data_IF_556165893877
#
_entry.id   IF_556165893877
#
_cell.length_a   1.000
_cell.length_b   1.000
_cell.length_c   1.000
_cell.angle_alpha   90.00
_cell.angle_beta   90.00
_cell.angle_gamma   90.00
#
_symmetry.space_group_name_H-M   'P 1'
#
loop_
_entity.id
_entity.type
_entity.pdbx_description
1 polymer ?
#
# COMPACT_ATOMS: atom_id res chain seq x y z
N UNK A 1 -2.66 -17.08 1.96
CA UNK A 1 -2.75 -15.82 2.44
C UNK A 1 -3.11 -17.40 3.79
N UNK A 2 -2.69 -16.73 5.11
CA UNK A 2 -3.31 -17.05 6.13
C UNK A 2 -4.07 -16.68 7.36
N UNK A 3 -5.30 -17.49 7.15
CA UNK A 3 -6.12 -17.16 8.20
C UNK A 3 -5.55 -16.95 9.94
N UNK A 4 -5.49 -15.68 10.55
CA UNK A 4 -5.53 -15.63 11.49
C UNK A 4 -6.52 -15.97 12.50
N UNK A 5 -7.29 -16.93 12.99
CA UNK A 5 -7.99 -16.80 14.51
C UNK A 5 -7.55 -16.29 15.65
N UNK A 6 -8.01 -15.04 15.71
CA UNK A 6 -7.79 -13.91 16.76
C UNK A 6 -8.47 -14.54 18.19
N UNK A 7 -8.00 -14.88 19.45
CA UNK A 7 -8.83 -15.42 20.39
C UNK A 7 -10.45 -15.00 20.67
N UNK A 8 -10.85 -13.57 19.43
CA UNK A 8 -11.90 -13.25 19.47
C UNK A 8 -12.78 -13.46 18.16
N UNK A 9 -12.24 -14.55 17.08
CA UNK A 9 -13.54 -15.60 16.43
C UNK A 9 -13.53 -14.38 15.37
N UNK A 10 -12.76 -13.31 15.09
CA UNK A 10 -12.64 -12.39 13.56
C UNK A 10 -11.33 -12.91 13.19
N UNK A 11 -11.63 -14.05 11.95
CA UNK A 11 -10.55 -14.32 11.00
C UNK A 11 -10.25 -12.42 10.41
N UNK A 12 -8.76 -12.64 11.03
CA UNK A 12 -8.07 -11.19 10.52
C UNK A 12 -7.10 -11.85 9.38
N UNK A 13 -7.67 -11.32 8.45
CA UNK A 13 -6.37 -11.78 6.84
C UNK A 13 -5.11 -10.95 7.00
N UNK A 14 -4.38 -11.80 7.91
CA UNK A 14 -2.81 -11.23 8.03
C UNK A 14 -1.96 -11.60 6.88
N UNK A 15 -1.65 -10.74 5.58
CA UNK A 15 -0.23 -10.58 4.92
C UNK A 15 1.01 -11.36 5.42
N UNK A 16 0.96 -12.34 5.59
CA UNK A 16 2.19 -13.27 6.25
C UNK A 16 3.78 -12.73 5.33
N UNK A 17 4.25 -12.03 5.82
CA UNK A 17 5.65 -10.84 5.21
C UNK A 17 6.21 -12.18 4.23
N UNK A 18 6.68 -11.59 3.34
CA UNK A 18 7.12 -12.38 2.12
C UNK A 18 8.62 -12.88 2.52
N UNK A 19 8.88 -13.99 1.97
CA UNK A 19 9.99 -14.69 2.82
C UNK A 19 11.61 -13.98 2.71
N UNK A 20 11.26 -12.94 1.70
CA UNK A 20 12.32 -11.99 1.26
C UNK A 20 12.63 -11.20 2.38
N UNK A 21 11.61 -10.27 2.93
CA UNK A 21 11.21 -9.75 3.66
C UNK A 21 12.01 -10.03 5.14
N UNK A 22 11.42 -10.94 5.50
CA UNK A 22 11.90 -12.21 6.73
C UNK A 22 13.41 -12.34 6.48
N UNK A 23 13.94 -12.63 5.54
CA UNK A 23 15.42 -13.04 5.30
C UNK A 23 16.28 -11.55 5.48
N UNK A 24 16.07 -10.42 4.88
CA UNK A 24 16.41 -9.50 5.11
C UNK A 24 16.65 -8.92 6.40
N UNK A 25 15.77 -9.34 7.41
CA UNK A 25 15.23 -8.98 8.86
C UNK A 25 16.50 -9.83 9.89
N UNK A 26 16.39 -10.63 9.13
CA UNK A 26 17.33 -11.86 9.99
C UNK A 26 19.09 -11.64 9.53
N UNK A 27 19.07 -11.27 8.34
CA UNK A 27 20.52 -11.25 7.96
C UNK A 27 20.57 -9.66 8.51
N UNK A 28 20.41 -9.09 8.87
CA UNK A 28 20.72 -7.43 9.78
C UNK A 28 20.65 -7.29 11.03
N UNK A 29 19.67 -8.70 11.51
CA UNK A 29 19.46 -9.00 12.87
C UNK A 29 21.20 -10.30 12.95
N UNK A 30 21.64 -11.02 12.22
CA UNK A 30 22.67 -11.57 12.08
C UNK A 30 23.78 -10.87 12.03
N UNK A 31 23.90 -9.66 11.39
CA UNK A 31 24.97 -8.80 11.32
C UNK A 31 25.29 -8.24 12.51
N UNK A 32 24.29 -7.29 12.77
CA UNK A 32 24.58 -6.81 14.27
C UNK A 32 24.70 -7.47 15.45
N UNK A 33 24.25 -8.72 15.37
CA UNK A 33 24.34 -9.44 16.89
C UNK A 33 25.82 -10.04 16.37
N UNK A 34 26.46 -10.28 15.70
CA UNK A 34 27.84 -11.21 15.22
C UNK A 34 28.72 -9.70 15.10
N UNK A 35 28.54 -8.59 15.15
CA UNK A 35 29.39 -7.44 15.72
C UNK A 35 29.54 -6.92 16.73
N UNK A 36 27.95 -7.60 17.59
CA UNK A 36 27.87 -7.22 19.01
C UNK A 36 29.10 -8.34 19.65
N UNK A 37 28.97 -9.32 18.96
CA UNK A 37 29.65 -10.69 19.11
C UNK A 37 31.36 -10.97 19.13
N UNK A 38 31.57 -9.81 18.20
CA UNK A 38 32.94 -9.72 17.89
C UNK A 38 33.46 -8.56 19.06
N UNK A 39 32.96 -7.52 18.78
CA UNK A 39 32.82 -6.56 20.01
C UNK A 39 33.35 -7.00 21.22
N UNK A 40 32.19 -7.96 21.82
CA UNK A 40 31.92 -8.24 22.82
C UNK A 40 33.65 -9.21 23.75
N UNK A 41 33.22 -10.45 22.66
CA UNK A 41 34.59 -11.19 22.75
C UNK A 41 36.01 -10.54 23.00
N UNK A 42 36.27 -9.33 21.82
CA UNK A 42 37.45 -8.46 21.94
C UNK A 42 37.52 -7.99 23.12
N UNK A 43 36.25 -7.36 23.68
CA UNK A 43 36.42 -6.59 25.11
C UNK A 43 37.12 -7.51 26.36
N UNK A 44 36.71 -8.97 26.34
CA UNK A 44 36.33 -9.88 27.27
C UNK A 44 38.15 -10.11 27.20
N UNK A 45 38.58 -10.60 25.67
CA UNK A 45 39.74 -10.89 25.43
C UNK A 45 41.12 -9.77 25.88
N UNK A 46 40.55 -8.65 25.78
CA UNK A 46 41.45 -7.49 26.58
C UNK A 46 42.10 -7.82 28.11
N UNK A 47 40.95 -8.74 28.88
CA UNK A 47 40.57 -8.60 30.42
C UNK A 47 41.79 -9.76 30.78
N UNK A 48 42.30 -10.41 29.97
CA UNK A 48 43.46 -11.23 29.98
C UNK A 48 45.11 -10.31 30.10
N UNK A 49 45.08 -9.53 29.74
CA UNK A 49 46.21 -8.74 30.10
C UNK A 49 46.51 -8.61 31.62
N UNK A 50 45.26 -8.67 32.31
CA UNK A 50 44.83 -8.21 33.75
C UNK A 50 44.51 -9.35 34.72
N UNK A 51 43.77 -10.06 34.33
CA UNK A 51 43.37 -11.17 34.72
C UNK A 51 43.77 -12.79 34.75
N UNK A 52 43.61 -13.38 35.22
CA UNK A 52 43.51 -14.79 35.02
C UNK A 52 42.95 -16.15 33.88
N UNK A 53 43.54 -16.58 33.31
CA UNK A 53 43.15 -17.63 32.20
C UNK A 53 41.26 -17.81 32.77
N UNK A 54 41.40 -18.28 33.48
CA UNK A 54 40.06 -19.03 33.94
C UNK A 54 38.94 -17.78 33.99
N UNK A 55 39.20 -16.75 34.42
CA UNK A 55 38.19 -15.53 34.92
C UNK A 55 38.08 -15.00 33.51
N UNK A 56 39.13 -15.07 32.52
CA UNK A 56 38.90 -14.71 31.30
C UNK A 56 37.90 -15.71 30.41
N UNK A 57 37.98 -16.75 30.41
CA UNK A 57 37.37 -17.79 29.50
C UNK A 57 35.59 -17.99 30.16
N UNK A 58 35.63 -17.86 31.86
CA UNK A 58 33.96 -17.56 32.33
C UNK A 58 33.89 -16.58 32.14
N UNK A 59 34.25 -15.06 31.51
CA UNK A 59 33.70 -13.93 31.57
C UNK A 59 33.06 -14.17 30.05
N UNK A 60 33.92 -14.88 28.54
CA UNK A 60 33.78 -14.60 27.37
C UNK A 60 32.62 -15.67 27.30
N UNK A 61 32.80 -16.94 28.13
CA UNK A 61 31.42 -18.02 27.63
C UNK A 61 30.04 -17.09 28.36
N UNK A 62 29.76 -16.70 29.45
CA UNK A 62 29.04 -15.84 29.90
C UNK A 62 28.29 -14.55 29.31
N UNK A 63 29.05 -13.61 28.46
CA UNK A 63 29.05 -13.07 27.24
C UNK A 63 28.85 -13.31 26.25
N UNK A 64 29.10 -14.58 25.73
CA UNK A 64 28.99 -15.05 24.61
C UNK A 64 27.22 -15.36 24.82
N UNK A 65 26.93 -16.60 25.33
CA UNK A 65 25.42 -17.00 26.04
C UNK A 65 24.72 -15.71 26.22
N UNK A 66 24.75 -14.71 26.52
CA UNK A 66 23.99 -12.94 26.82
C UNK A 66 23.99 -12.58 25.22
N UNK A 67 24.91 -12.40 24.96
CA UNK A 67 25.05 -11.84 23.19
C UNK A 67 23.78 -12.82 22.15
N UNK A 68 24.36 -14.51 22.28
CA UNK A 68 22.96 -14.90 21.49
C UNK A 68 21.90 -15.14 21.85
N UNK A 69 21.80 -15.37 23.01
CA UNK A 69 20.62 -15.49 23.70
C UNK A 69 19.62 -14.52 24.34
N UNK A 70 20.54 -13.61 25.27
CA UNK A 70 20.03 -12.95 25.99
C UNK A 70 19.35 -11.43 25.32
N UNK A 71 20.57 -10.99 23.59
CA UNK A 71 20.26 -9.86 22.91
C UNK A 71 18.67 -9.94 22.66
N UNK A 72 18.69 -11.37 21.72
CA UNK A 72 17.60 -11.98 20.90
C UNK A 72 16.27 -11.66 21.71
N UNK A 73 16.19 -12.25 23.28
CA UNK A 73 15.22 -12.33 24.13
C UNK A 73 14.49 -10.90 24.58
N UNK A 74 15.66 -10.20 25.54
CA UNK A 74 16.00 -9.16 25.61
C UNK A 74 15.29 -7.96 24.67
N UNK A 75 15.45 -7.89 23.39
CA UNK A 75 15.19 -6.99 22.30
C UNK A 75 13.58 -7.27 22.47
N UNK A 76 13.11 -8.54 21.96
CA UNK A 76 12.08 -9.18 21.32
C UNK A 76 10.90 -9.12 22.92
N UNK A 77 11.68 -9.27 23.73
CA UNK A 77 10.59 -9.02 24.92
C UNK A 77 10.35 -7.44 25.15
N UNK A 78 11.14 -6.83 25.29
CA UNK A 78 10.87 -5.13 25.62
C UNK A 78 10.25 -4.40 24.72
N UNK A 79 10.66 -4.74 22.97
CA UNK A 79 9.96 -3.78 22.18
C UNK A 79 8.61 -4.43 21.51
N UNK A 80 7.87 -5.87 22.48
CA UNK A 80 6.81 -6.54 22.24
C UNK A 80 6.95 -7.03 20.68
N UNK A 81 7.91 -7.84 20.08
CA UNK A 81 8.02 -8.69 19.36
C UNK A 81 8.97 -8.07 17.91
N UNK A 82 9.68 -7.17 18.27
CA UNK A 82 10.97 -6.74 17.44
C UNK A 82 11.84 -6.76 17.86
N UNK A 83 13.24 -6.25 16.91
CA UNK A 83 14.18 -6.31 16.94
C UNK A 83 15.17 -5.57 15.90
N UNK A 84 16.15 -5.30 16.16
CA UNK A 84 16.87 -4.06 15.01
C UNK A 84 16.38 -4.08 13.74
N UNK A 85 16.94 -5.71 13.26
CA UNK A 85 16.57 -5.83 11.67
C UNK A 85 15.16 -6.13 11.60
N UNK A 86 14.22 -6.20 12.08
CA UNK A 86 12.83 -6.35 12.40
C UNK A 86 12.49 -4.88 12.44
N UNK A 87 12.89 -4.24 13.49
CA UNK A 87 12.23 -2.77 13.10
C UNK A 87 12.81 -2.14 11.50
N UNK A 88 13.70 -2.40 11.26
CA UNK A 88 14.21 -1.91 9.89
C UNK A 88 13.41 -2.14 8.36
N UNK A 89 13.14 -3.23 8.31
CA UNK A 89 11.86 -3.96 7.54
C UNK A 89 10.51 -4.22 8.08
N UNK A 90 10.24 -3.46 8.90
CA UNK A 90 8.88 -2.99 9.36
C UNK A 90 7.89 -4.31 10.18
N UNK A 91 8.65 -5.55 10.47
CA UNK A 91 8.34 -6.71 10.75
C UNK A 91 8.20 -6.54 12.15
N UNK A 92 7.11 -7.20 12.74
CA UNK A 92 6.76 -8.08 13.89
C UNK A 92 6.67 -9.19 14.46
N UNK A 93 6.99 -9.59 15.73
CA UNK A 93 6.49 -11.11 16.06
C UNK A 93 5.59 -10.98 17.22
N UNK A 94 4.11 -12.18 16.77
CA UNK A 94 3.18 -11.63 17.82
C UNK A 94 2.74 -12.99 18.19
N UNK A 95 2.08 -13.73 18.92
CA UNK A 95 1.31 -14.74 19.22
C UNK A 95 0.58 -14.89 18.16
N UNK A 96 0.32 -16.72 18.42
CA UNK A 96 -0.65 -17.06 17.52
C UNK A 96 -1.89 -16.65 17.76
N UNK A 97 -2.07 -16.61 18.82
CA UNK A 97 -3.56 -15.99 19.27
C UNK A 97 -3.84 -14.24 18.56
N UNK A 98 -3.11 -13.83 18.02
CA UNK A 98 -2.36 -12.58 18.09
C UNK A 98 -2.46 -11.51 19.25
N UNK A 99 -1.87 -12.01 20.24
CA UNK A 99 -1.45 -11.32 21.39
C UNK A 99 -0.13 -10.69 21.27
N UNK A 100 0.31 -9.89 22.25
CA UNK A 100 2.04 -9.63 22.24
C UNK A 100 2.77 -10.69 22.40
N UNK A 101 3.62 -10.83 22.31
CA UNK A 101 5.08 -11.73 22.60
C UNK A 101 5.10 -11.83 24.44
N UNK A 102 5.54 -13.16 24.57
CA UNK A 102 5.62 -13.27 26.00
C UNK A 102 7.13 -13.32 26.53
N UNK A 103 7.96 -13.32 27.56
CA UNK A 103 9.04 -13.18 27.67
C UNK A 103 9.86 -14.53 27.54
N UNK A 104 9.08 -16.06 27.71
CA UNK A 104 9.00 -17.45 27.62
C UNK A 104 9.23 -18.10 26.02
N UNK A 105 8.11 -17.10 24.89
CA UNK A 105 8.38 -17.38 23.70
C UNK A 105 9.29 -16.94 22.98
N UNK A 106 9.65 -15.22 23.94
CA UNK A 106 11.02 -14.83 23.15
C UNK A 106 11.84 -15.73 23.23
N UNK A 107 12.28 -15.96 24.46
CA UNK A 107 13.55 -17.06 25.01
C UNK A 107 13.37 -18.40 24.53
N UNK A 108 12.69 -19.31 23.97
CA UNK A 108 12.32 -20.42 23.52
C UNK A 108 12.54 -20.37 21.89
N UNK A 109 12.23 -19.06 21.22
CA UNK A 109 12.85 -18.63 19.89
C UNK A 109 14.74 -17.99 19.35
N UNK A 110 15.05 -16.84 20.89
CA UNK A 110 16.30 -17.32 21.29
C UNK A 110 17.31 -18.27 20.85
N UNK A 111 16.48 -18.99 21.95
CA UNK A 111 17.61 -20.78 22.02
C UNK A 111 17.55 -21.49 20.86
N UNK A 112 16.57 -21.56 19.98
CA UNK A 112 16.14 -22.22 18.66
C UNK A 112 17.08 -21.66 17.44
N UNK A 113 17.39 -20.47 17.84
CA UNK A 113 17.44 -19.70 17.09
C UNK A 113 19.26 -19.89 16.78
N UNK A 114 19.75 -20.02 18.02
CA UNK A 114 21.34 -20.74 18.36
C UNK A 114 21.36 -21.77 17.59
N UNK A 115 20.45 -22.74 17.89
CA UNK A 115 20.45 -24.19 16.57
C UNK A 115 20.30 -23.74 14.92
N UNK A 116 19.29 -23.12 15.08
CA UNK A 116 18.93 -22.52 13.51
C UNK A 116 20.63 -22.04 12.91
N UNK A 117 20.84 -21.04 13.96
CA UNK A 117 21.53 -19.90 12.65
C UNK A 117 23.02 -20.62 12.96
N UNK A 118 23.79 -20.40 14.24
CA UNK A 118 24.95 -20.34 14.79
C UNK A 118 25.10 -21.76 14.43
N UNK A 119 24.39 -23.06 14.73
CA UNK A 119 24.85 -24.35 14.36
C UNK A 119 24.70 -24.68 13.32
N UNK A 120 23.73 -24.72 12.47
CA UNK A 120 23.21 -25.27 10.87
C UNK A 120 22.87 -23.83 10.09
N UNK A 121 23.54 -22.96 10.27
CA UNK A 121 23.79 -21.40 9.16
C UNK A 121 22.52 -21.29 8.75
N UNK A 122 21.45 -21.89 9.57
CA UNK A 122 19.90 -20.67 8.78
C UNK A 122 19.25 -22.31 8.63
N UNK A 123 20.11 -23.23 7.86
CA UNK A 123 19.03 -24.18 6.97
C UNK A 123 18.19 -25.14 7.89
N UNK A 124 17.49 -25.17 8.74
CA UNK A 124 16.71 -25.88 9.35
C UNK A 124 15.37 -24.83 9.20
N UNK A 125 16.08 -23.11 9.50
CA UNK A 125 15.04 -21.97 9.56
C UNK A 125 14.37 -21.86 8.02
N UNK A 126 15.02 -22.29 7.09
CA UNK A 126 14.86 -22.24 5.87
C UNK A 126 13.54 -23.30 5.06
N UNK A 127 14.41 -24.66 5.58
CA UNK A 127 13.28 -26.00 5.11
C UNK A 127 12.29 -25.87 6.00
N UNK A 128 12.22 -25.75 7.45
CA UNK A 128 10.82 -25.23 8.21
C UNK A 128 10.04 -23.96 7.51
N UNK A 129 10.40 -23.49 7.22
CA UNK A 129 9.93 -21.80 7.39
C UNK A 129 9.35 -22.56 5.35
N UNK A 130 9.86 -23.14 4.64
CA UNK A 130 9.31 -23.69 2.76
C UNK A 130 8.18 -25.17 3.05
N UNK A 131 8.59 -25.61 4.34
CA UNK A 131 7.40 -26.53 3.97
C UNK A 131 6.18 -26.10 5.03
N UNK A 132 6.23 -25.13 5.64
CA UNK A 132 5.16 -24.74 6.46
C UNK A 132 4.11 -23.69 5.56
N UNK A 133 3.16 -23.87 5.32
CA UNK A 133 2.12 -23.00 4.63
C UNK A 133 1.96 -21.67 5.46
N UNK A 134 2.53 -21.79 6.87
CA UNK A 134 2.70 -20.42 7.36
C UNK A 134 3.69 -19.29 7.12
N UNK A 135 5.15 -20.17 6.88
CA UNK A 135 6.07 -19.83 6.93
C UNK A 135 6.69 -19.79 7.86
N UNK A 136 6.34 -20.49 8.87
CA UNK A 136 7.21 -20.17 10.32
C UNK A 136 8.04 -21.16 10.32
N UNK A 137 9.52 -20.42 10.83
CA UNK A 137 10.92 -20.97 11.14
C UNK A 137 10.68 -22.10 12.46
N UNK A 138 11.55 -22.83 12.90
CA UNK A 138 11.32 -24.04 13.58
C UNK A 138 11.47 -22.85 15.22
N UNK A 139 11.77 -22.51 15.24
CA UNK A 139 11.61 -21.28 16.67
C UNK A 139 10.56 -20.72 16.72
N UNK A 140 9.82 -19.92 15.31
CA UNK A 140 8.61 -19.66 15.67
C UNK A 140 7.23 -20.72 16.07
N UNK A 141 7.65 -21.99 15.82
CA UNK A 141 6.87 -23.26 15.73
C UNK A 141 6.86 -23.65 17.07
N UNK A 142 8.17 -23.64 17.73
CA UNK A 142 8.07 -24.17 19.18
C UNK A 142 7.84 -22.84 20.17
N UNK A 143 7.61 -21.53 19.63
CA UNK A 143 7.16 -20.72 20.68
C UNK A 143 5.29 -20.38 20.34
N UNK A 144 4.86 -21.13 19.29
CA UNK A 144 3.62 -20.71 19.32
C UNK A 144 3.69 -18.79 18.62
N UNK A 145 4.17 -18.81 18.02
CA UNK A 145 4.23 -17.10 17.28
C UNK A 145 4.59 -16.97 15.84
N UNK A 146 4.20 -16.31 15.11
CA UNK A 146 4.40 -16.06 13.92
C UNK A 146 4.50 -14.45 13.87
N UNK A 147 5.37 -14.43 12.51
CA UNK A 147 5.97 -12.78 12.27
C UNK A 147 4.85 -12.22 11.09
N UNK A 148 4.24 -10.80 11.33
CA UNK A 148 3.40 -10.19 10.47
C UNK A 148 4.16 -9.02 9.92
N UNK A 149 3.86 -8.36 8.89
CA UNK A 149 4.41 -7.44 8.42
C UNK A 149 3.34 -5.82 8.58
N UNK A 150 4.42 -5.38 9.50
CA UNK A 150 3.65 -4.13 10.56
C UNK A 150 3.59 -3.18 9.58
N UNK A 151 4.57 -2.62 8.32
CA UNK A 151 4.91 -1.27 7.87
C UNK A 151 4.63 -1.94 6.66
N UNK A 152 3.75 -0.80 5.72
CA UNK A 152 3.84 -1.34 4.30
C UNK A 152 5.27 -0.27 3.65
N UNK A 153 5.54 -0.88 2.56
CA UNK A 153 7.09 -0.99 2.10
C UNK A 153 7.93 0.24 2.12
N UNK A 154 8.96 0.16 2.22
CA UNK A 154 9.84 1.10 2.57
C UNK A 154 10.01 1.60 0.79
N UNK A 155 9.34 1.38 -0.35
CA UNK A 155 9.23 2.10 -1.38
C UNK A 155 8.13 2.80 -1.22
N UNK A 156 7.46 3.06 -0.11
CA UNK A 156 6.56 3.82 -0.39
C UNK A 156 7.35 5.64 0.56
N UNK A 157 8.55 5.47 1.21
CA UNK A 157 9.53 6.24 2.01
C UNK A 157 10.32 7.24 0.50
N UNK A 158 10.67 6.62 -0.42
CA UNK A 158 11.56 6.93 -1.18
C UNK A 158 10.69 7.65 -2.49
N UNK A 159 9.70 7.25 -2.62
CA UNK A 159 8.64 8.15 -3.73
C UNK A 159 7.02 8.49 -3.16
N UNK A 160 7.09 8.82 -2.11
CA UNK A 160 6.05 9.22 -1.25
C UNK A 160 5.33 8.50 -1.19
N UNK A 161 3.62 8.90 -0.66
CA UNK A 161 2.35 8.14 -0.83
C UNK A 161 2.27 8.12 -2.13
N UNK A 162 2.08 7.21 -2.64
CA UNK A 162 1.58 6.97 -4.74
C UNK A 162 0.99 8.06 -4.70
N UNK A 163 -0.14 8.27 -4.02
CA UNK A 163 -1.66 9.48 -3.99
C UNK A 163 -1.42 10.13 -3.03
N UNK A 164 -0.73 11.62 -3.14
CA UNK A 164 -0.79 12.67 -2.03
C UNK A 164 -1.96 13.67 -2.98
N UNK A 165 -2.97 14.12 -1.74
CA UNK A 165 -4.30 14.89 -2.56
C UNK A 165 -3.31 16.15 -2.78
N UNK A 166 -3.40 17.04 -3.98
CA UNK A 166 -3.08 18.03 -4.68
C UNK A 166 -3.74 19.06 -4.05
N UNK A 167 -3.26 20.28 -3.55
CA UNK A 167 -3.80 21.02 -2.91
C UNK A 167 -5.04 21.72 -3.54
N UNK A 168 -5.07 21.69 -4.50
CA UNK A 168 -6.05 22.38 -5.75
C UNK A 168 -7.13 21.57 -5.94
N UNK A 169 -7.13 20.07 -5.70
CA UNK A 169 -7.86 19.52 -6.11
C UNK A 169 -8.74 18.97 -4.49
N UNK A 170 -8.46 19.52 -3.77
CA UNK A 170 -8.53 19.45 -2.04
C UNK A 170 -10.42 19.64 -1.83
N UNK A 171 -10.80 20.71 -2.49
CA UNK A 171 -11.77 20.64 -2.20
C UNK A 171 -12.99 20.30 -3.14
N UNK A 172 -12.63 19.43 -4.30
CA UNK A 172 -13.34 18.82 -5.09
C UNK A 172 -13.03 16.93 -3.96
N UNK A 173 -11.70 17.01 -3.93
CA UNK A 173 -11.47 15.38 -3.30
C UNK A 173 -12.50 15.26 -2.15
N UNK A 174 -13.02 16.22 -1.25
CA UNK A 174 -13.46 16.12 0.05
C UNK A 174 -14.84 15.80 -0.20
N UNK A 175 -15.57 16.61 -1.66
CA UNK A 175 -16.77 16.19 -1.96
C UNK A 175 -16.95 14.99 -2.51
N UNK A 176 -16.26 14.22 -3.47
CA UNK A 176 -16.74 12.51 -3.95
C UNK A 176 -17.43 11.73 -2.93
N UNK A 177 -17.99 11.43 -4.41
CA UNK A 177 -18.47 10.08 -3.90
C UNK A 177 -17.97 9.29 -4.71
N UNK A 178 -17.50 7.81 -3.46
CA UNK A 178 -16.42 6.80 -4.43
C UNK A 178 -16.87 5.69 -4.23
N UNK A 179 -18.84 5.50 -3.63
CA UNK A 179 -19.37 4.47 -3.90
C UNK A 179 -19.18 3.50 -4.64
N UNK A 180 -19.24 3.11 -6.05
CA UNK A 180 -19.24 2.71 -7.29
C UNK A 180 -17.62 2.91 -7.55
N UNK A 181 -16.67 3.20 -7.20
CA UNK A 181 -15.19 3.01 -7.05
C UNK A 181 -14.76 1.65 -6.72
N UNK A 182 -14.57 1.27 -7.57
CA UNK A 182 -14.06 -0.70 -7.22
C UNK A 182 -12.80 -0.60 -7.10
N UNK A 183 -12.14 -1.70 -6.31
CA UNK A 183 -10.95 -2.15 -5.89
C UNK A 183 -9.59 -2.52 -7.21
N UNK A 184 -10.43 -2.87 -7.84
CA UNK A 184 -9.57 -3.00 -8.95
C UNK A 184 -9.14 -1.93 -9.76
N UNK A 185 -9.96 -1.09 -9.74
CA UNK A 185 -10.12 0.45 -10.76
C UNK A 185 -8.79 1.04 -10.23
N UNK A 186 -9.07 1.05 -8.79
CA UNK A 186 -8.30 2.17 -7.84
C UNK A 186 -6.46 1.10 -7.85
N UNK A 187 -6.66 -0.21 -7.94
CA UNK A 187 -5.33 -0.47 -7.76
C UNK A 187 -4.33 -0.24 -9.64
N UNK A 188 -5.71 -0.43 -10.54
CA UNK A 188 -4.69 0.02 -11.95
C UNK A 188 -4.47 1.43 -11.97
N UNK A 189 -5.17 2.46 -11.19
CA UNK A 189 -4.51 3.74 -11.27
C UNK A 189 -3.53 3.60 -10.33
N UNK A 190 -3.71 3.34 -8.83
CA UNK A 190 -2.35 3.07 -8.42
C UNK A 190 -0.74 2.64 -8.88
N UNK A 191 -1.00 1.32 -9.68
CA UNK A 191 0.27 0.74 -10.59
C UNK A 191 0.78 1.62 -11.33
N UNK A 192 -0.45 2.66 -12.15
CA UNK A 192 0.08 3.65 -12.99
C UNK A 192 0.60 5.20 -12.29
N UNK A 193 0.75 5.05 -11.35
CA UNK A 193 1.18 6.26 -10.29
C UNK A 193 2.40 5.85 -10.05
N UNK A 194 2.42 5.15 -9.56
CA UNK A 194 4.00 4.11 -9.02
C UNK A 194 4.42 4.04 -10.07
N UNK A 195 4.27 3.49 -11.44
CA UNK A 195 5.27 3.51 -12.76
C UNK A 195 5.58 4.80 -13.50
N UNK A 196 4.99 5.49 -12.90
CA UNK A 196 4.62 7.15 -13.97
C UNK A 196 6.10 7.34 -14.54
N UNK A 197 7.20 7.63 -13.28
CA UNK A 197 8.79 7.74 -13.94
C UNK A 197 9.63 6.62 -14.80
N UNK A 198 8.55 5.51 -15.11
CA UNK A 198 9.46 4.48 -15.68
C UNK A 198 8.54 4.57 -17.17
N UNK A 199 7.69 4.68 -17.80
CA UNK A 199 6.29 4.92 -18.68
C UNK A 199 7.35 5.53 -20.07
N UNK A 200 7.13 5.66 -21.06
CA UNK A 200 7.68 6.40 -22.33
C UNK A 200 6.19 7.38 -21.93
N UNK A 201 6.41 8.64 -22.76
CA UNK A 201 5.79 9.87 -22.27
C UNK A 201 4.64 9.69 -22.74
N UNK A 202 4.62 8.98 -24.42
CA UNK A 202 3.24 8.81 -24.97
C UNK A 202 2.18 7.76 -24.37
N UNK A 203 3.36 6.36 -23.42
CA UNK A 203 2.19 5.67 -23.11
C UNK A 203 1.57 6.47 -21.65
N UNK A 204 2.63 7.31 -20.60
CA UNK A 204 1.76 7.72 -19.75
C UNK A 204 0.42 8.62 -19.81
N UNK A 205 0.21 9.05 -21.19
CA UNK A 205 -0.82 10.51 -21.69
C UNK A 205 -1.61 8.63 -21.98
N UNK A 206 -1.64 7.97 -22.94
CA UNK A 206 -2.92 7.52 -23.25
C UNK A 206 -3.39 6.62 -22.62
N UNK A 207 -2.14 6.11 -21.60
CA UNK A 207 -2.62 5.51 -20.16
C UNK A 207 -3.33 5.56 -19.51
N UNK A 208 -2.86 6.79 -18.71
CA UNK A 208 -3.53 7.76 -17.95
C UNK A 208 -5.17 8.18 -17.94
N UNK A 209 -5.06 8.72 -19.58
CA UNK A 209 -6.69 9.07 -20.06
C UNK A 209 -7.52 8.15 -20.07
N UNK A 210 -6.84 6.97 -20.24
CA UNK A 210 -7.92 5.51 -20.28
C UNK A 210 -8.65 5.47 -18.91
N UNK A 211 -7.26 5.11 -18.19
CA UNK A 211 -7.81 5.13 -16.45
C UNK A 211 -8.76 6.42 -16.18
N UNK A 212 -8.36 7.30 -16.16
CA UNK A 212 -9.21 8.51 -15.82
C UNK A 212 -10.39 8.79 -16.43
N UNK A 213 -10.50 8.47 -17.52
CA UNK A 213 -11.95 8.20 -18.41
C UNK A 213 -12.69 6.94 -17.12
N UNK A 214 -12.14 5.69 -17.00
CA UNK A 214 -12.97 5.02 -16.47
C UNK A 214 -13.11 5.33 -14.58
N UNK A 215 -12.14 6.08 -14.12
CA UNK A 215 -12.44 7.18 -12.96
C UNK A 215 -13.24 7.22 -12.92
N UNK A 216 -13.40 8.94 -13.99
CA UNK A 216 -14.63 9.78 -13.66
C UNK A 216 -15.93 9.22 -14.14
N UNK A 217 -15.87 8.45 -15.00
CA UNK A 217 -17.36 7.59 -15.17
C UNK A 217 -17.57 6.62 -13.92
N UNK A 218 -17.69 6.66 -12.59
CA UNK A 218 -17.83 5.84 -11.59
C UNK A 218 -17.71 7.12 -10.49
N UNK A 219 -17.10 8.39 -10.37
CA UNK A 219 -17.09 8.73 -9.30
C UNK A 219 -17.92 10.32 -9.70
N UNK A 220 -18.55 11.21 -8.73
CA UNK A 220 -19.46 11.92 -8.45
C UNK A 220 -18.70 13.24 -7.38
N UNK A 221 -18.72 14.38 -7.59
CA UNK A 221 -19.07 15.10 -8.83
C UNK A 221 -18.21 15.31 -9.62
N UNK A 222 -17.77 15.32 -11.28
CA UNK A 222 -17.12 15.54 -12.08
C UNK A 222 -15.71 16.41 -11.62
N UNK A 223 -14.75 16.00 -12.29
CA UNK A 223 -13.81 16.74 -11.87
C UNK A 223 -13.54 18.31 -12.96
N UNK A 224 -13.03 19.69 -11.75
CA UNK A 224 -12.71 20.36 -12.72
C UNK A 224 -12.24 20.29 -13.87
N UNK A 225 -12.40 21.59 -15.14
CA UNK A 225 -11.60 20.99 -16.49
C UNK A 225 -10.66 21.91 -16.28
N UNK A 226 -9.26 20.72 -17.41
CA UNK A 226 -8.47 21.39 -17.48
C UNK A 226 -7.64 20.58 -16.76
N UNK A 227 -7.54 19.60 -15.78
CA UNK A 227 -6.92 18.96 -14.93
C UNK A 227 -6.42 17.95 -15.46
N UNK A 228 -5.10 17.52 -15.31
CA UNK A 228 -4.31 16.53 -15.85
C UNK A 228 -4.50 15.31 -15.24
N UNK A 229 -4.63 13.68 -15.97
CA UNK A 229 -5.39 12.46 -15.79
C UNK A 229 -4.27 12.54 -14.23
N UNK A 230 -2.94 12.27 -14.57
CA UNK A 230 -2.44 12.12 -12.93
C UNK A 230 -2.89 12.79 -11.84
N UNK A 231 -2.93 13.91 -11.71
CA UNK A 231 -3.63 15.02 -11.11
C UNK A 231 -4.71 14.58 -10.27
N UNK A 232 -5.54 14.20 -11.48
CA UNK A 232 -6.76 13.54 -11.17
C UNK A 232 -7.07 12.33 -10.38
N UNK A 233 -6.22 10.94 -10.95
CA UNK A 233 -5.93 10.29 -9.98
C UNK A 233 -5.44 9.82 -8.91
N UNK A 234 -4.29 10.78 -8.83
CA UNK A 234 -3.65 10.88 -7.08
C UNK A 234 -4.68 11.56 -6.07
N UNK A 235 -5.48 12.68 -6.52
CA UNK A 235 -6.40 12.91 -5.55
C UNK A 235 -7.86 12.15 -5.19
N UNK A 236 -8.23 11.49 -6.37
CA UNK A 236 -9.70 10.43 -5.94
C UNK A 236 -8.90 9.17 -5.01
N UNK A 237 -7.05 8.69 -5.48
CA UNK A 237 -6.75 7.89 -4.63
C UNK A 237 -6.43 7.78 -2.88
N UNK A 238 -5.87 9.47 -2.97
CA UNK A 238 -5.93 10.23 -1.97
C UNK A 238 -7.09 10.49 -0.94
N UNK A 239 -8.19 10.88 -1.29
CA UNK A 239 -9.36 10.64 -1.01
C UNK A 239 -9.77 9.35 -0.48
N UNK A 240 -9.76 8.52 -0.97
CA UNK A 240 -10.40 6.95 -0.60
C UNK A 240 -9.38 6.38 0.29
N UNK A 241 -8.16 6.57 0.11
CA UNK A 241 -7.27 6.23 1.36
C UNK A 241 -7.63 6.82 2.52
N UNK A 242 -7.85 8.25 2.75
CA UNK A 242 -8.17 9.08 4.03
C UNK A 242 -9.60 8.35 4.06
N UNK A 243 -10.50 8.27 3.85
CA UNK A 243 -11.75 7.71 4.33
C UNK A 243 -11.61 6.11 5.08
N UNK A 244 -10.47 5.62 4.18
CA UNK A 244 -10.38 4.05 4.79
C UNK A 244 -9.14 3.96 6.11
N UNK A 245 -8.67 5.45 6.19
CA UNK A 245 -7.67 5.53 7.70
C UNK A 245 -9.18 6.14 8.80
N UNK A 246 -9.74 6.68 7.80
CA UNK A 246 -10.97 7.39 8.80
C UNK A 246 -11.77 5.86 9.44
N UNK A 247 -11.72 5.00 8.77
CA UNK A 247 -13.07 4.03 9.50
C UNK A 247 -11.91 2.95 9.88
N UNK A 248 -10.86 2.76 9.62
CA UNK A 248 -9.87 2.10 10.46
C UNK A 248 -10.03 2.79 11.85
N UNK A 249 -9.70 3.71 11.95
CA UNK A 249 -9.52 4.54 12.98
C UNK A 249 -10.75 4.62 14.29
N UNK A 250 -12.35 4.70 13.35
CA UNK A 250 -13.06 4.47 14.11
C UNK A 250 -13.30 3.22 14.87
N UNK A 251 -13.05 1.92 13.93
CA UNK A 251 -13.42 1.12 14.13
C UNK A 251 -12.48 0.68 15.40
N UNK A 252 -11.02 1.00 15.55
CA UNK A 252 -10.23 0.89 16.73
C UNK A 252 -10.53 1.43 17.74
N UNK A 253 -11.19 2.79 17.79
CA UNK A 253 -12.01 3.94 18.68
C UNK A 253 -13.07 2.85 19.36
N UNK A 254 -13.84 2.56 18.55
CA UNK A 254 -14.80 1.37 18.70
C UNK A 254 -14.22 0.50 19.59
N UNK A 255 -13.35 -0.54 19.04
CA UNK A 255 -13.00 -1.74 19.85
C UNK A 255 -11.96 -1.17 21.17
N UNK A 256 -11.43 -0.08 21.50
CA UNK A 256 -10.73 0.38 22.20
C UNK A 256 -11.81 0.41 23.51
N UNK A 257 -12.77 1.07 23.31
CA UNK A 257 -13.86 1.63 24.09
C UNK A 257 -14.77 0.21 24.64
N UNK A 258 -15.03 -0.77 24.13
CA UNK A 258 -15.38 -2.16 24.10
C UNK A 258 -14.66 -2.62 26.08
N UNK A 259 -12.78 -2.42 25.60
CA UNK A 259 -12.21 -2.84 26.28
C UNK A 259 -11.58 -2.06 27.66
N UNK A 260 -12.53 -0.98 27.62
CA UNK A 260 -12.42 -0.19 28.59
C UNK A 260 -11.35 0.98 29.23
N UNK A 261 -10.64 1.01 27.68
CA UNK A 261 -9.10 1.89 27.33
C UNK A 261 -9.93 3.29 27.10
N UNK A 262 -9.80 4.72 27.63
CA UNK A 262 -9.57 5.85 26.96
C UNK A 262 -8.38 5.91 26.05
N UNK A 263 -9.34 6.28 24.70
CA UNK A 263 -9.08 7.08 24.02
C UNK A 263 -7.65 7.51 24.58
N UNK A 264 -6.37 7.75 24.33
CA UNK A 264 -5.36 8.82 24.35
C UNK A 264 -6.17 9.08 22.33
N UNK A 265 -6.57 10.09 22.41
CA UNK A 265 -7.00 10.62 20.54
C UNK A 265 -5.70 11.44 20.48
N UNK A 266 -4.63 11.15 19.59
CA UNK A 266 -3.41 12.02 19.02
C UNK A 266 -4.29 13.10 18.78
N UNK A 267 -3.50 14.13 19.44
CA UNK A 267 -4.12 15.45 19.10
C UNK A 267 -4.16 15.51 17.23
N UNK A 268 -5.21 16.14 16.95
CA UNK A 268 -4.86 16.28 15.38
C UNK A 268 -4.09 17.14 15.28
N UNK A 269 -3.17 16.61 14.26
CA UNK A 269 -1.81 17.26 13.78
C UNK A 269 -2.80 18.60 13.71
N UNK A 270 -1.77 19.50 14.29
CA UNK A 270 -2.13 20.96 13.97
C UNK A 270 -2.59 21.07 12.90
N UNK A 271 -4.58 21.67 12.77
CA UNK A 271 -4.81 21.93 11.46
C UNK A 271 -3.62 23.38 11.22
N UNK A 272 -2.96 23.88 10.59
CA UNK A 272 -2.35 24.87 10.28
C UNK A 272 -3.54 25.89 10.23
N UNK A 273 -3.15 26.62 11.46
CA UNK A 273 -4.59 26.85 12.19
C UNK A 273 -5.16 27.90 10.47
N UNK A 274 -6.42 27.59 9.99
CA UNK A 274 -6.70 28.48 9.12
C UNK A 274 -7.15 29.87 10.24
N UNK A 275 -6.55 30.62 9.57
CA UNK A 275 -6.71 32.00 9.92
C UNK A 275 -8.30 32.04 9.97
N UNK A 276 -8.67 32.40 10.91
CA UNK A 276 -9.79 32.74 11.97
C UNK A 276 -11.00 32.78 10.69
N UNK A 277 -12.57 32.53 10.48
CA UNK A 277 -13.32 33.29 9.84
C UNK A 277 -12.92 34.75 9.58
N UNK A 278 -12.91 35.19 8.11
CA UNK A 278 -12.06 36.34 7.66
C UNK A 278 -13.16 37.32 8.59
N UNK A 279 -12.44 38.60 9.61
CA UNK A 279 -13.48 39.46 10.03
C UNK A 279 -14.61 39.96 9.46
N UNK A 280 -15.51 40.09 9.38
CA UNK A 280 -16.93 40.93 8.94
C UNK A 280 -16.65 42.11 9.08
N UNK A 281 -15.51 42.81 9.04
CA UNK A 281 -15.46 44.62 8.49
C UNK A 281 -16.58 44.77 7.36
N UNK A 282 -16.84 46.01 7.33
CA UNK A 282 -17.29 46.68 6.57
C UNK A 282 -16.40 46.29 5.06
N UNK A 283 -16.59 46.29 3.83
CA UNK A 283 -16.04 46.48 2.71
C UNK A 283 -15.40 47.84 2.39
N UNK A 284 -14.54 47.67 2.77
CA UNK A 284 -13.93 48.89 2.27
C UNK A 284 -13.25 49.03 0.82
N UNK A 285 -14.04 49.37 -0.04
CA UNK A 285 -13.38 49.48 -1.46
C UNK A 285 -11.63 49.37 -1.38
N UNK A 286 -11.12 48.75 -2.00
CA UNK A 286 -9.73 49.11 -1.80
C UNK A 286 -9.72 49.92 -3.47
N UNK A 287 -8.68 50.72 -3.58
CA UNK A 287 -8.45 51.08 -4.84
C UNK A 287 -8.88 50.89 -6.27
N UNK A 288 -9.28 51.34 -7.37
CA UNK A 288 -9.37 50.54 -8.24
C UNK A 288 -8.14 49.32 -9.22
N UNK A 289 -8.37 48.80 -9.16
CA UNK A 289 -7.13 48.06 -9.91
C UNK A 289 -6.37 48.69 -11.48
N UNK A 290 -5.45 49.33 -11.37
CA UNK A 290 -4.61 49.46 -12.57
C UNK A 290 -5.35 49.44 -13.62
N UNK A 291 -5.13 49.83 -15.49
CA UNK A 291 -5.38 49.29 -16.21
C UNK A 291 -4.18 48.61 -16.56
N UNK A 292 -5.15 47.68 -17.71
CA UNK A 292 -3.83 46.70 -18.15
C UNK A 292 -2.05 47.30 -18.63
N UNK A 293 -1.81 48.43 -19.02
CA UNK A 293 -1.58 49.12 -19.30
C UNK A 293 -1.10 50.65 -18.73
N UNK A 294 0.28 50.69 -18.37
CA UNK A 294 0.08 52.52 -17.80
C UNK A 294 1.70 52.45 -18.82
N UNK A 295 1.05 54.29 -19.46
CA UNK A 295 2.33 54.96 -20.33
C UNK A 295 3.65 54.69 -19.17
N UNK A 296 4.47 54.53 -19.97
CA UNK A 296 5.96 54.87 -19.97
C UNK A 296 6.14 56.11 -18.81
N UNK A 297 6.50 56.40 -17.94
CA UNK A 297 7.20 57.50 -17.09
C UNK A 297 8.29 57.60 -17.25
N UNK A 298 8.55 58.97 -17.88
CA UNK A 298 10.10 59.14 -17.77
C UNK A 298 11.28 58.87 -17.11
N UNK A 299 12.44 58.03 -17.29
CA UNK A 299 13.58 57.55 -16.26
C UNK A 299 13.23 56.10 -15.96
N UNK A 300 12.44 55.52 -16.29
CA UNK A 300 12.82 54.00 -15.96
C UNK A 300 12.90 53.50 -17.39
N UNK A 301 14.04 51.87 -17.55
CA UNK A 301 14.20 51.06 -18.29
C UNK A 301 12.73 50.62 -19.20
N UNK A 302 12.67 51.01 -20.61
CA UNK A 302 11.72 50.16 -20.68
C UNK A 302 12.43 48.87 -21.64
N UNK A 303 11.58 47.93 -21.07
CA UNK A 303 11.46 45.96 -21.62
C UNK A 303 10.70 46.21 -23.06
N UNK A 304 11.71 46.95 -24.00
CA UNK A 304 11.79 46.71 -25.66
C UNK A 304 11.59 45.11 -26.02
N UNK A 305 10.62 44.40 -26.09
CA UNK A 305 11.00 42.67 -26.65
C UNK A 305 12.00 43.00 -27.58
N UNK A 306 12.68 42.07 -27.61
CA UNK A 306 13.41 41.93 -29.43
C UNK A 306 12.61 41.80 -30.54
N UNK A 307 12.75 42.09 -31.50
CA UNK A 307 11.59 42.65 -32.96
C UNK A 307 11.43 40.79 -33.11
N UNK A 308 11.99 39.71 -32.51
CA UNK A 308 11.28 38.54 -33.40
C UNK A 308 10.87 37.68 -32.00
N UNK A 309 10.30 38.59 -30.67
CA UNK A 309 8.98 38.07 -29.93
C UNK A 309 7.82 37.60 -30.48
N UNK A 310 7.67 36.30 -30.59
CA UNK A 310 6.49 35.99 -31.05
C UNK A 310 7.18 35.48 -32.95
N UNK A 311 8.01 34.95 -33.37
CA UNK A 311 8.23 34.11 -34.06
C UNK A 311 8.72 32.63 -34.05
N UNK A 312 7.65 32.47 -32.93
CA UNK A 312 7.75 30.64 -32.95
C UNK A 312 6.92 30.27 -33.72
N UNK A 313 7.14 28.88 -34.56
CA UNK A 313 6.15 27.67 -35.24
C UNK A 313 4.59 27.97 -35.07
N UNK A 314 4.04 29.00 -34.59
CA UNK A 314 2.68 29.33 -34.07
C UNK A 314 2.00 30.37 -34.31
N UNK A 315 3.06 31.06 -35.52
CA UNK A 315 2.52 32.58 -35.40
C UNK A 315 1.13 32.43 -36.59
N UNK A 316 1.18 31.47 -37.01
CA UNK A 316 -0.20 31.55 -38.19
C UNK A 316 -1.42 30.93 -37.50
N UNK A 317 -1.45 30.59 -36.15
CA UNK A 317 -2.58 30.42 -35.11
C UNK A 317 -3.20 31.89 -35.04
N UNK A 318 -2.49 32.66 -34.40
CA UNK A 318 -2.53 33.76 -33.22
C UNK A 318 -3.21 35.10 -34.33
N UNK A 319 -3.02 34.90 -35.49
CA UNK A 319 -3.86 35.67 -36.27
C UNK A 319 -4.64 35.56 -37.43
N UNK A 320 -4.73 34.60 -37.63
CA UNK A 320 -5.84 33.66 -38.74
C UNK A 320 -7.16 34.89 -38.37
N UNK A 321 -8.39 34.80 -39.41
CA UNK A 321 -9.33 35.80 -39.64
C UNK A 321 -10.44 34.42 -38.40
N UNK A 322 -10.80 35.76 -37.77
CA UNK A 322 -11.91 34.53 -36.63
C UNK A 322 -12.99 34.61 -37.82
N UNK A 323 -13.86 33.39 -37.65
CA UNK A 323 -14.65 32.70 -38.32
C UNK A 323 -16.15 33.25 -37.60
N UNK A 324 -16.99 33.52 -38.37
CA UNK A 324 -18.10 34.47 -37.57
C UNK A 324 -19.21 33.48 -37.30
N UNK A 325 -19.46 33.91 -35.16
CA UNK A 325 -19.84 33.20 -34.20
C UNK A 325 -21.43 32.52 -34.89
N UNK A 326 -21.19 31.21 -35.27
CA UNK A 326 -22.13 30.14 -35.14
C UNK A 326 -22.37 29.79 -33.85
N UNK A 327 -23.98 29.60 -33.50
CA UNK A 327 -24.05 29.41 -32.25
C UNK A 327 -24.84 27.78 -32.72
N UNK A 328 -24.58 26.44 -31.41
CA UNK A 328 -24.78 25.59 -31.97
C UNK A 328 -26.22 24.98 -32.15
N UNK A 329 -26.11 24.16 -33.30
CA UNK A 329 -27.32 23.42 -34.22
C UNK A 329 -27.78 24.03 -35.48
N UNK A 330 -27.26 23.12 -36.33
CA UNK A 330 -27.79 23.40 -37.91
C UNK A 330 -29.31 22.84 -37.78
N UNK A 331 -30.75 23.33 -38.61
CA UNK A 331 -31.51 22.84 -38.45
C UNK A 331 -31.38 21.92 -39.97
N UNK A 332 -31.95 20.22 -39.24
CA UNK A 332 -32.31 19.56 -40.37
C UNK A 332 -33.54 19.48 -40.61
N UNK A 333 -33.88 18.29 -42.47
CA UNK A 333 -34.82 18.98 -42.55
C UNK A 333 -36.33 18.02 -42.39
N UNK A 334 -37.45 18.13 -42.40
CA UNK A 334 -38.39 18.02 -41.91
C UNK A 334 -38.76 16.39 -42.50
N UNK A 335 -38.88 15.68 -42.64
CA UNK A 335 -40.16 14.54 -43.41
C UNK A 335 -41.67 14.71 -42.84
N UNK A 336 -42.09 15.14 -44.40
CA UNK A 336 -43.53 14.84 -44.01
C UNK A 336 -44.08 13.59 -43.70
N UNK A 337 -45.11 13.36 -42.87
CA UNK A 337 -45.98 11.96 -43.36
C UNK A 337 -47.12 12.30 -42.45
N UNK A 338 -48.74 12.06 -43.26
CA UNK A 338 -49.70 12.03 -42.93
C UNK A 338 -50.23 10.67 -41.72
N UNK A 339 -50.79 11.06 -41.11
CA UNK A 339 -51.87 9.71 -39.78
C UNK A 339 -51.25 8.67 -39.79
N UNK A 340 -52.06 8.18 -37.96
CA UNK A 340 -52.73 8.58 -37.82
C UNK A 340 -53.03 8.17 -36.31
N UNK A 341 -54.24 8.36 -35.92
CA UNK A 341 -53.56 8.99 -34.17
C UNK A 341 -53.89 7.16 -33.28
N UNK A 342 -52.98 6.57 -32.55
CA UNK A 342 -53.31 5.84 -31.10
C UNK A 342 -51.77 6.09 -30.22
N UNK A 343 -52.25 6.54 -29.10
CA UNK A 343 -52.30 6.93 -27.75
C UNK A 343 -52.30 4.95 -27.09
N UNK A 344 -52.03 5.26 -25.77
CA UNK A 344 -50.42 4.29 -25.22
C UNK A 344 -51.75 3.13 -24.61
N UNK A 345 -50.95 2.14 -23.93
CA UNK A 345 -51.05 1.13 -22.65
C UNK A 345 -51.18 -0.56 -23.21
N UNK A 346 -50.30 -0.99 -22.81
CA UNK A 346 -50.54 -2.70 -22.53
C UNK A 346 -49.36 -3.12 -21.61
N UNK A 347 -49.52 -3.50 -20.36
CA UNK A 347 -48.48 -3.42 -18.98
C UNK A 347 -47.80 -4.95 -19.79
N UNK A 348 -46.56 -4.82 -19.85
CA UNK A 348 -46.07 -6.16 -19.45
C UNK A 348 -46.45 -7.30 -18.53
N UNK A 349 -46.50 -8.62 -19.10
CA UNK A 349 -46.78 -9.55 -18.14
C UNK A 349 -45.74 -10.04 -17.40
N UNK A 350 -45.94 -11.03 -16.12
CA UNK A 350 -45.01 -11.23 -15.31
C UNK A 350 -43.87 -12.18 -15.72
N UNK A 351 -42.48 -12.12 -15.74
CA UNK A 351 -41.42 -13.21 -15.82
C UNK A 351 -41.69 -14.77 -15.53
N UNK A 352 -41.67 -15.89 -16.01
CA UNK A 352 -41.59 -17.08 -15.17
C UNK A 352 -40.51 -17.38 -14.43
N UNK A 353 -40.45 -18.19 -13.63
CA UNK A 353 -39.30 -17.87 -12.44
C UNK A 353 -38.23 -18.63 -13.30
N UNK A 354 -36.98 -18.50 -12.09
CA UNK A 354 -35.65 -19.21 -12.93
C UNK A 354 -35.86 -20.28 -12.34
N UNK A 355 -35.19 -21.94 -13.29
CA UNK A 355 -34.57 -23.34 -12.19
C UNK A 355 -33.86 -22.86 -11.74
N UNK A 356 -34.14 -23.79 -10.29
CA UNK A 356 -33.27 -24.01 -9.14
C UNK A 356 -31.99 -24.47 -9.89
N UNK A 357 -30.93 -24.05 -8.66
CA UNK A 357 -29.57 -24.46 -9.04
C UNK A 357 -29.20 -26.10 -9.13
N UNK A 358 -28.46 -26.77 -9.98
CA UNK A 358 -27.85 -28.26 -10.19
C UNK A 358 -26.49 -27.65 -9.12
N UNK A 359 -26.89 -29.20 -8.17
CA UNK A 359 -25.86 -29.22 -7.46
C UNK A 359 -24.14 -29.97 -8.11
N UNK A 360 -23.52 -29.13 -7.55
CA UNK A 360 -22.18 -30.25 -8.40
C UNK A 360 -21.38 -31.15 -7.87
N UNK A 361 -22.41 -32.25 -6.85
CA UNK A 361 -21.74 -33.30 -6.88
C UNK A 361 -22.28 -34.47 -7.73
N UNK A 362 -22.86 -34.48 -8.43
CA UNK A 362 -23.41 -35.66 -10.14
C UNK A 362 -22.52 -35.75 -10.81
N UNK A 363 -21.58 -35.52 -10.88
CA UNK A 363 -20.73 -35.71 -11.82
C UNK A 363 -19.59 -36.87 -11.30
N UNK A 364 -19.67 -37.94 -12.29
CA UNK A 364 -18.34 -38.84 -11.86
C UNK A 364 -18.09 -39.67 -10.80
N UNK A 365 -19.01 -40.98 -10.46
CA UNK A 365 -18.39 -42.01 -10.23
C UNK A 365 -18.74 -43.29 -11.28
N UNK A 366 -17.65 -43.79 -11.64
CA UNK A 366 -16.99 -44.61 -12.67
C UNK A 366 -18.15 -46.10 -11.27
N UNK A 367 -18.75 -47.24 -11.92
CA UNK A 367 -19.24 -48.53 -11.04
C UNK A 367 -18.32 -49.01 -10.80
N UNK A 368 -18.38 -49.56 -9.21
CA UNK A 368 -17.46 -50.51 -8.74
C UNK A 368 -17.37 -52.23 -9.73
N UNK A 369 -16.13 -52.11 -10.50
CA UNK A 369 -15.88 -53.41 -10.87
C UNK A 369 -14.71 -53.74 -11.59
N UNK A 370 -14.01 -52.34 -11.98
CA UNK A 370 -12.79 -52.49 -13.17
C UNK A 370 -11.12 -52.17 -12.38
N UNK A 371 -10.57 -53.05 -11.41
CA UNK A 371 -9.38 -52.61 -11.07
C UNK A 371 -8.51 -53.54 -12.42
N UNK A 372 -7.52 -53.37 -12.95
CA UNK A 372 -6.56 -53.84 -13.90
C UNK A 372 -5.76 -54.91 -13.07
N UNK A 373 -4.89 -55.94 -13.21
CA UNK A 373 -3.93 -56.37 -11.85
C UNK A 373 -2.52 -55.91 -11.71
N UNK A 374 -2.02 -55.89 -10.83
CA UNK A 374 -1.12 -55.30 -10.15
C UNK A 374 0.16 -56.30 -11.58
N UNK A 375 0.61 -55.64 -12.12
CA UNK A 375 2.13 -56.27 -12.85
C UNK A 375 2.42 -55.59 -13.92
N UNK A 376 2.63 -54.17 -14.26
CA UNK A 376 3.52 -53.92 -15.57
C UNK A 376 3.50 -52.23 -15.47
N UNK A 377 4.93 -51.94 -15.02
CA UNK A 377 5.30 -50.77 -15.28
C UNK A 377 6.27 -50.53 -16.59
N UNK A 378 6.02 -49.86 -17.41
CA UNK A 378 6.68 -49.78 -18.01
C UNK A 378 8.17 -48.34 -17.89
N UNK A 379 9.59 -49.49 -18.02
CA UNK A 379 10.37 -48.47 -18.26
C UNK A 379 10.46 -47.31 -19.32
N UNK A 380 10.91 -46.30 -19.12
CA UNK A 380 11.31 -45.43 -19.57
C UNK A 380 11.20 -44.01 -19.33
N UNK A 381 12.61 -43.84 -18.82
CA UNK A 381 14.11 -43.08 -19.65
C UNK A 381 14.76 -41.78 -19.07
N UNK A 382 15.34 -41.43 -18.54
CA UNK A 382 16.06 -40.38 -17.95
C UNK A 382 16.59 -39.69 -19.47
N UNK A 383 16.63 -39.09 -19.75
CA UNK A 383 17.59 -37.82 -20.33
C UNK A 383 18.93 -37.67 -19.90
N UNK A 384 19.78 -38.06 -20.34
CA UNK A 384 21.59 -37.31 -20.03
C UNK A 384 21.54 -36.27 -21.10
N UNK A 385 21.86 -34.55 -20.63
CA UNK A 385 23.25 -33.82 -20.73
C UNK A 385 22.95 -33.02 -22.12
N UNK A 386 22.83 -31.74 -22.29
CA UNK A 386 24.02 -31.05 -22.94
C UNK A 386 23.63 -29.36 -22.49
#
# INVERSE_FOLDING_TARGET
MAELVTGEAVALDIRVARLASRGCAILLDLLFQTMLLYFAVYVTAMTSLVADDAWTVGLTLLVTVAVLVGYPCVFETLTRGRTLGKMAVGLRVVADDGGPIRFRQALVRALAGVIEFWLFYGSPALITSFCNRRGKRLGDLFAGTIVIQERVPASALFFGPVAVMPPQLAWWGRSLELSMLSDELAMTARQYLTRFWELLPETRDSLGQRIATQVVAVVSPPPPPGVRPEILLSAVLAERRHREEWRLAQRRAQRMRRFGWTSWQPAAAPAMAMAGPPPSGPITAGPPAPPPFSAPRPGQPQFLPPSDYGAGPYQGVLHGPHPPARGPYPPGPHPDSTMPPGGPYAPAGPRPPAPPPQDPWQQGYPPPGQYPPPGQYPHGQYPQGR
#
